data_IF_390132541472
#
_entry.id   IF_390132541472
#
_cell.length_a   1.000
_cell.length_b   1.000
_cell.length_c   1.000
_cell.angle_alpha   90.00
_cell.angle_beta   90.00
_cell.angle_gamma   90.00
#
_symmetry.space_group_name_H-M   'P 1'
#
loop_
_entity.id
_entity.type
_entity.pdbx_description
1 polymer ?
#
# COMPACT_ATOMS: atom_id res chain seq x y z
N UNK A 1 1.14 -4.55 -13.90
CA UNK A 1 0.11 -4.75 -13.01
C UNK A 1 -0.34 -3.65 -12.50
N UNK A 2 -1.31 -4.05 -11.26
CA UNK A 2 -1.97 -2.77 -10.57
C UNK A 2 -1.38 -2.46 -9.75
N UNK A 3 -0.50 -3.51 -8.74
CA UNK A 3 0.56 -2.88 -8.03
C UNK A 3 1.97 -2.09 -8.51
N UNK A 4 2.30 -2.26 -9.31
CA UNK A 4 3.28 -1.64 -9.96
C UNK A 4 2.87 -0.26 -10.34
N UNK A 5 1.72 0.19 -10.94
CA UNK A 5 1.46 1.49 -11.05
C UNK A 5 1.14 2.61 -10.30
N UNK A 6 0.93 1.63 -8.41
CA UNK A 6 0.84 2.71 -7.54
C UNK A 6 2.46 2.32 -6.42
N UNK A 7 3.13 1.90 -7.15
CA UNK A 7 4.39 1.47 -6.37
C UNK A 7 5.79 1.56 -7.01
N UNK A 8 6.59 1.27 -7.81
CA UNK A 8 7.69 1.01 -8.30
C UNK A 8 7.47 1.73 -9.64
N UNK A 9 6.60 2.13 -10.29
CA UNK A 9 6.54 3.14 -11.48
C UNK A 9 6.64 4.63 -10.12
N UNK A 10 5.50 4.43 -9.33
CA UNK A 10 5.45 6.08 -8.69
C UNK A 10 7.06 6.39 -8.33
N UNK A 11 7.64 5.32 -7.48
CA UNK A 11 8.81 5.44 -6.81
C UNK A 11 9.95 5.84 -8.19
N UNK A 12 9.99 5.04 -9.21
CA UNK A 12 10.87 5.91 -10.03
C UNK A 12 10.62 7.02 -10.69
N UNK A 13 9.10 7.69 -11.05
CA UNK A 13 9.01 8.77 -11.48
C UNK A 13 9.22 9.85 -10.34
N UNK A 14 9.14 9.46 -9.14
CA UNK A 14 9.47 11.04 -8.31
C UNK A 14 10.60 10.75 -7.54
N UNK A 15 11.78 9.59 -8.20
CA UNK A 15 13.20 9.41 -7.46
C UNK A 15 13.12 9.02 -6.15
N UNK A 16 12.14 8.11 -5.80
CA UNK A 16 12.08 7.64 -4.18
C UNK A 16 12.85 6.26 -4.03
N UNK A 17 14.29 6.54 -4.20
CA UNK A 17 15.67 5.54 -4.04
C UNK A 17 15.05 4.54 -2.93
N UNK A 18 15.46 3.57 -3.12
CA UNK A 18 14.99 2.37 -2.34
C UNK A 18 13.60 2.14 -1.93
N UNK A 19 12.53 2.85 -2.44
CA UNK A 19 11.45 2.42 -2.19
C UNK A 19 10.33 2.23 -3.53
N UNK A 20 9.32 1.22 -3.21
CA UNK A 20 8.41 0.90 -3.75
C UNK A 20 8.32 -0.27 -4.73
N UNK A 21 9.69 -1.34 -4.42
CA UNK A 21 9.75 -2.58 -4.64
C UNK A 21 10.26 -3.30 -3.56
N UNK A 22 10.07 -4.76 -3.26
CA UNK A 22 10.31 -5.32 -2.13
C UNK A 22 11.73 -5.91 -2.95
N UNK A 23 12.92 -5.95 -1.77
CA UNK A 23 13.82 -6.15 -2.39
C UNK A 23 14.72 -6.11 -0.86
N UNK A 24 15.65 -6.47 -0.79
CA UNK A 24 17.30 -6.21 0.18
C UNK A 24 17.87 -4.85 0.22
N UNK A 25 17.59 -4.14 1.32
CA UNK A 25 18.25 -3.21 1.37
C UNK A 25 17.41 -1.72 1.15
N UNK A 26 15.97 -2.00 0.81
CA UNK A 26 14.97 -1.40 0.45
C UNK A 26 14.19 -0.86 1.33
N UNK A 27 13.83 0.14 2.03
CA UNK A 27 13.00 0.44 2.71
C UNK A 27 11.66 -0.79 3.18
N UNK A 28 11.30 -0.69 4.32
CA UNK A 28 10.09 -1.78 4.73
C UNK A 28 8.90 -0.93 4.50
N UNK A 29 8.90 -0.55 3.61
CA UNK A 29 7.13 0.17 3.38
C UNK A 29 6.40 -0.48 2.68
N UNK A 30 5.51 -1.42 3.45
CA UNK A 30 5.01 -2.54 3.17
C UNK A 30 3.49 -2.76 3.30
N UNK A 31 2.63 -3.03 2.38
CA UNK A 31 1.11 -3.43 2.90
C UNK A 31 0.92 -4.71 2.83
N UNK A 32 0.76 -5.60 3.69
CA UNK A 32 -0.49 -6.76 3.62
C UNK A 32 -1.86 -6.54 3.25
N UNK A 33 -2.83 -7.20 2.38
CA UNK A 33 -4.26 -7.19 1.96
C UNK A 33 -4.46 -8.35 1.80
N UNK A 34 -5.60 -8.79 1.31
CA UNK A 34 -6.06 -10.04 0.57
C UNK A 34 -6.93 -9.92 -0.47
N UNK A 35 -6.18 -10.18 -1.52
CA UNK A 35 -6.50 -9.97 -3.09
C UNK A 35 -8.23 -9.94 -3.36
N UNK A 36 -8.93 -11.11 -2.87
CA UNK A 36 -9.93 -11.70 -3.11
C UNK A 36 -11.36 -10.65 -2.59
N UNK A 37 -10.86 -9.99 -1.11
CA UNK A 37 -11.56 -9.33 -0.62
C UNK A 37 -10.84 -7.21 0.08
N UNK A 38 -9.96 -7.15 -1.15
CA UNK A 38 -9.47 -5.60 -1.34
C UNK A 38 -10.21 -5.21 -1.82
N UNK A 39 -11.57 -3.99 -1.34
CA UNK A 39 -12.14 -3.31 -2.15
C UNK A 39 -12.62 -1.78 -1.23
N UNK A 40 -12.71 -0.78 -1.93
CA UNK A 40 -13.22 0.38 -1.27
C UNK A 40 -14.78 0.27 -0.94
N UNK A 41 -14.87 0.43 0.16
CA UNK A 41 -16.33 0.74 0.60
C UNK A 41 -16.91 1.75 1.59
N UNK A 42 -16.31 3.10 0.66
CA UNK A 42 -17.02 4.27 1.35
C UNK A 42 -17.70 4.53 -0.16
N UNK A 43 -18.99 5.44 0.68
CA UNK A 43 -19.56 5.87 -0.33
C UNK A 43 -20.32 7.72 -0.29
N UNK A 44 -21.28 8.08 -1.03
CA UNK A 44 -21.51 9.26 -0.62
C UNK A 44 -22.18 9.24 0.33
N UNK A 45 -22.39 8.45 1.23
CA UNK A 45 -23.59 8.61 2.65
C UNK A 45 -22.91 8.79 3.44
N UNK A 46 -21.70 7.48 3.40
CA UNK A 46 -20.63 7.31 4.41
C UNK A 46 -19.12 7.56 3.41
N UNK A 47 -18.41 8.81 3.33
CA UNK A 47 -17.41 8.89 2.82
C UNK A 47 -16.00 8.47 3.59
N UNK A 48 -16.42 8.44 4.72
CA UNK A 48 -15.18 8.00 5.80
C UNK A 48 -14.63 6.59 6.11
N UNK A 49 -15.43 5.39 5.48
CA UNK A 49 -15.07 4.06 5.67
C UNK A 49 -13.89 3.84 5.10
N UNK A 50 -13.21 3.05 6.27
CA UNK A 50 -11.73 2.28 6.04
C UNK A 50 -12.25 1.41 4.82
N UNK A 51 -11.29 0.99 3.97
CA UNK A 51 -11.20 0.10 2.88
C UNK A 51 -11.24 -1.51 3.37
N UNK A 52 -11.81 -2.27 2.99
CA UNK A 52 -11.66 -3.69 3.55
C UNK A 52 -10.82 -4.33 2.97
N UNK A 53 -10.58 -5.36 3.20
CA UNK A 53 -9.20 -6.48 2.79
C UNK A 53 -7.92 -6.04 3.24
N UNK A 54 -7.35 -5.03 3.39
CA UNK A 54 -5.95 -4.41 4.23
C UNK A 54 -6.08 -4.83 5.41
N UNK A 55 -4.82 -5.69 5.60
CA UNK A 55 -4.59 -6.75 7.25
C UNK A 55 -3.52 -5.99 7.89
N UNK A 56 -2.54 -5.28 6.94
CA UNK A 56 -1.69 -4.25 8.02
C UNK A 56 -0.58 -3.42 6.87
N UNK A 57 -0.06 -2.58 7.10
CA UNK A 57 0.38 -1.47 6.18
C UNK A 57 1.59 -1.23 7.79
N UNK A 58 3.22 -1.29 6.86
CA UNK A 58 4.09 -0.62 7.86
C UNK A 58 4.59 0.39 6.72
N UNK A 59 5.44 1.67 7.86
CA UNK A 59 6.00 2.81 6.89
C UNK A 59 7.51 2.51 8.17
N UNK A 60 8.34 2.34 7.07
CA UNK A 60 9.71 2.46 7.61
C UNK A 60 10.07 1.16 8.72
N UNK A 61 9.30 0.13 8.32
CA UNK A 61 9.46 -0.98 9.11
C UNK A 61 8.59 -0.83 10.21
N UNK A 62 7.69 0.08 10.58
CA UNK A 62 7.14 0.31 12.09
C UNK A 62 5.51 -0.31 11.22
N UNK A 63 4.57 -0.97 12.57
CA UNK A 63 3.25 -1.14 11.84
C UNK A 63 2.74 0.34 12.49
N UNK A 64 2.01 0.49 11.01
CA UNK A 64 0.71 1.92 11.41
C UNK A 64 -0.66 1.87 10.91
N UNK A 65 -0.62 0.55 10.52
CA UNK A 65 -2.34 0.31 10.48
C UNK A 65 -2.34 -1.55 10.42
N UNK A 66 -3.89 -1.94 11.16
CA UNK A 66 -3.75 -3.24 11.64
C UNK A 66 -5.88 -3.16 11.87
#
# INVERSE_FOLDING_TARGET
TAVHKMTGLSAARFALHERGLIREGYWADLVLFNPQTVRDIADFKDPQRAAQGIDGVWVNGRLSYA
#
